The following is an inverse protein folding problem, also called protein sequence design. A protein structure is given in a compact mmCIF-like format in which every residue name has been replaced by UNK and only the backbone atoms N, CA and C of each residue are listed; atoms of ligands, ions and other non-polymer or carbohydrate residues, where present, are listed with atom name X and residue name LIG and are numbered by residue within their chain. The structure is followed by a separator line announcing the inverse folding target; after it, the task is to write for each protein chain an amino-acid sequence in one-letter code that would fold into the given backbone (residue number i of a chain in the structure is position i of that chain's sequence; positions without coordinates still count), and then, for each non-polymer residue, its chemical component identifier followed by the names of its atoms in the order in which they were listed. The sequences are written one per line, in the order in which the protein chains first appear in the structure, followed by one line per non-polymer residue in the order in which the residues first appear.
data_IF_058889967122
#
_entry.id   IF_058889967122
#
_cell.length_a   1.000
_cell.length_b   1.000
_cell.length_c   1.000
_cell.angle_alpha   90.00
_cell.angle_beta   90.00
_cell.angle_gamma   90.00
#
_symmetry.space_group_name_H-M   'P 1'
#
loop_
_entity.id
_entity.type
_entity.pdbx_description
1 polymer ?
#
# COMPACT_ATOMS: atom_id res chain seq x y z
N UNK A 1 2.90 55.06 8.56
CA UNK A 1 0.98 54.88 9.28
C UNK A 1 1.22 53.20 8.50
N UNK A 2 1.46 52.08 9.27
CA UNK A 2 1.43 50.75 9.24
C UNK A 2 -0.39 50.50 9.24
N UNK A 3 -0.40 49.68 8.40
CA UNK A 3 -1.39 48.19 8.17
C UNK A 3 -1.03 47.34 7.32
N UNK A 4 -0.42 46.48 7.45
CA UNK A 4 -1.13 44.89 8.07
C UNK A 4 -2.42 44.48 7.24
N UNK A 5 -2.56 43.12 6.87
CA UNK A 5 -1.27 41.99 7.06
C UNK A 5 -1.25 41.08 6.16
N UNK A 6 -0.04 40.34 6.18
CA UNK A 6 -0.26 39.20 5.76
C UNK A 6 -0.83 37.86 6.44
N UNK A 7 -1.89 37.35 5.88
CA UNK A 7 -2.42 36.81 6.23
C UNK A 7 -1.78 34.87 5.92
N UNK A 8 -0.62 35.14 6.93
CA UNK A 8 0.05 33.55 7.38
C UNK A 8 -1.38 33.26 8.13
N UNK A 9 -2.06 32.15 6.43
CA UNK A 9 -2.66 30.79 7.66
C UNK A 9 -2.03 30.02 7.70
N UNK A 10 -1.69 30.52 9.21
CA UNK A 10 -1.03 29.28 10.28
C UNK A 10 -2.41 28.32 10.80
N UNK A 11 -2.58 27.31 9.55
CA UNK A 11 -3.65 26.00 9.84
C UNK A 11 -2.96 25.26 10.53
N UNK A 12 -3.40 24.85 11.73
CA UNK A 12 -3.23 24.23 13.15
C UNK A 12 -2.74 23.10 12.51
N UNK A 13 -1.39 22.51 12.32
CA UNK A 13 -1.16 21.07 12.22
C UNK A 13 -1.69 20.48 13.31
N UNK A 14 -3.22 19.42 13.15
CA UNK A 14 -3.60 18.83 13.99
C UNK A 14 -2.92 17.32 13.83
N UNK A 15 -1.96 16.53 14.08
CA UNK A 15 -1.88 15.32 13.85
C UNK A 15 -3.10 14.38 13.55
N UNK A 16 -2.26 13.71 12.00
CA UNK A 16 -3.63 13.23 11.58
C UNK A 16 -3.95 11.62 12.43
N UNK A 17 -5.54 11.71 12.13
CA UNK A 17 -5.95 10.33 13.22
C UNK A 17 -5.17 8.75 12.86
N UNK A 18 -5.01 7.80 13.51
CA UNK A 18 -4.46 7.16 12.93
C UNK A 18 -5.43 5.94 13.56
N UNK A 19 -5.76 5.31 12.51
CA UNK A 19 -7.60 4.54 12.62
C UNK A 19 -7.16 3.15 13.42
N UNK A 20 -7.65 2.61 14.07
CA UNK A 20 -8.01 1.27 14.76
C UNK A 20 -8.07 0.52 13.42
N UNK A 21 -8.39 -1.05 13.20
CA UNK A 21 -9.03 -1.88 12.91
C UNK A 21 -10.52 -1.69 12.72
N UNK A 22 -10.89 -1.55 13.47
CA UNK A 22 -12.62 -1.50 13.75
C UNK A 22 -12.94 -0.34 12.91
N UNK A 23 -12.09 1.34 13.01
CA UNK A 23 -12.76 2.39 12.35
C UNK A 23 -12.24 2.15 10.74
N UNK A 24 -11.05 1.95 10.56
CA UNK A 24 -10.83 1.68 9.02
C UNK A 24 -12.05 0.26 8.32
N UNK A 25 -12.34 -0.72 8.89
CA UNK A 25 -13.43 -1.65 8.27
C UNK A 25 -14.92 -0.45 8.59
N UNK A 26 -15.06 0.17 9.19
CA UNK A 26 -16.21 1.00 9.61
C UNK A 26 -16.43 1.77 8.06
N UNK A 27 -15.33 2.55 8.35
CA UNK A 27 -15.31 3.28 7.24
C UNK A 27 -15.28 3.15 5.95
N UNK A 28 -14.83 1.99 5.32
CA UNK A 28 -14.30 1.20 4.17
C UNK A 28 -15.92 0.74 3.86
N UNK A 29 -16.60 -0.01 4.92
CA UNK A 29 -18.28 -0.33 4.67
C UNK A 29 -18.88 0.87 4.41
N UNK A 30 -18.37 1.89 4.98
CA UNK A 30 -19.88 3.16 4.44
C UNK A 30 -19.47 3.88 2.86
N UNK A 31 -18.17 3.43 2.65
CA UNK A 31 -17.70 4.06 1.45
C UNK A 31 -18.39 2.90 0.27
N UNK A 32 -18.67 1.89 0.63
CA UNK A 32 -19.25 0.81 -0.25
C UNK A 32 -20.64 0.95 -0.25
N UNK A 33 -20.99 0.99 0.91
CA UNK A 33 -22.32 0.91 1.32
C UNK A 33 -23.15 2.01 0.61
N UNK A 34 -23.13 3.17 1.37
CA UNK A 34 -23.98 5.02 1.67
C UNK A 34 -23.59 5.60 0.81
N UNK A 35 -22.27 5.71 0.23
CA UNK A 35 -21.31 6.30 -0.25
C UNK A 35 -21.42 5.70 -2.14
N UNK A 36 -21.44 4.21 -2.24
CA UNK A 36 -22.07 3.73 -3.50
C UNK A 36 -20.49 3.38 -4.50
N UNK A 37 -19.41 3.71 -3.43
CA UNK A 37 -17.92 3.36 -4.36
C UNK A 37 -17.90 1.85 -4.78
N UNK A 38 -17.92 1.23 -5.69
CA UNK A 38 -17.16 -0.18 -6.07
C UNK A 38 -16.59 -0.26 -5.58
N UNK A 39 -15.45 -1.67 -4.80
CA UNK A 39 -14.75 -2.46 -4.91
C UNK A 39 -13.86 -2.23 -5.62
N UNK A 40 -14.12 -1.98 -7.33
CA UNK A 40 -13.29 -1.61 -8.36
C UNK A 40 -13.10 -0.24 -8.69
N UNK A 41 -13.67 0.44 -8.61
CA UNK A 41 -13.42 1.96 -7.82
C UNK A 41 -12.34 2.37 -6.80
N UNK A 42 -12.60 1.64 -5.82
CA UNK A 42 -11.64 1.76 -4.42
C UNK A 42 -10.53 1.07 -5.16
N UNK A 43 -10.03 0.18 -5.50
CA UNK A 43 -8.54 -0.97 -5.51
C UNK A 43 -8.02 -0.12 -6.83
N UNK A 44 -9.02 0.58 -7.96
CA UNK A 44 -8.40 0.82 -9.08
C UNK A 44 -7.37 2.54 -8.41
N UNK A 45 -8.06 3.49 -7.56
CA UNK A 45 -7.86 4.79 -7.39
C UNK A 45 -6.37 4.40 -6.58
N UNK A 46 -6.57 3.18 -5.31
CA UNK A 46 -5.50 3.23 -4.39
C UNK A 46 -4.35 2.29 -5.19
N UNK A 47 -4.79 1.43 -5.80
CA UNK A 47 -3.72 0.86 -6.59
C UNK A 47 -2.45 1.55 -7.64
N UNK A 48 -3.43 2.77 -7.88
CA UNK A 48 -2.54 3.85 -8.52
C UNK A 48 -1.78 5.00 -7.53
N UNK A 49 -2.37 5.29 -6.82
CA UNK A 49 -1.63 6.12 -5.46
C UNK A 49 -0.66 5.03 -5.27
N UNK A 50 -0.53 4.02 -4.85
CA UNK A 50 0.47 3.04 -4.41
C UNK A 50 1.39 2.99 -5.32
N UNK A 51 1.30 2.91 -6.67
CA UNK A 51 2.39 3.30 -7.70
C UNK A 51 2.78 4.34 -7.83
N UNK A 52 2.46 5.37 -7.37
CA UNK A 52 2.79 6.57 -7.43
C UNK A 52 3.91 7.13 -6.82
N UNK A 53 3.35 6.71 -5.40
CA UNK A 53 3.97 6.20 -4.22
C UNK A 53 5.60 5.89 -4.43
N UNK A 54 5.19 4.39 -4.91
CA UNK A 54 6.61 3.69 -5.17
C UNK A 54 7.36 4.56 -6.38
N UNK A 55 6.44 5.05 -7.44
CA UNK A 55 7.53 5.20 -8.65
C UNK A 55 8.39 7.19 -7.66
N UNK A 56 7.61 7.55 -6.51
CA UNK A 56 8.36 8.66 -6.11
C UNK A 56 9.19 8.19 -5.27
N UNK A 57 8.93 6.95 -4.14
CA UNK A 57 10.55 7.08 -3.94
C UNK A 57 11.20 5.93 -3.80
N UNK A 58 11.30 5.19 -5.43
CA UNK A 58 12.06 4.70 -6.18
C UNK A 58 11.73 5.14 -7.60
N UNK A 59 12.40 6.82 -8.11
CA UNK A 59 12.90 6.43 -9.35
C UNK A 59 13.48 5.84 -9.99
N UNK A 60 13.27 5.64 -11.44
CA UNK A 60 13.81 4.59 -12.68
C UNK A 60 14.85 5.16 -12.46
N UNK A 61 15.52 5.97 -12.06
CA UNK A 61 17.37 6.76 -12.59
C UNK A 61 17.99 6.11 -10.89
N UNK A 62 17.24 6.40 -9.97
CA UNK A 62 17.97 5.60 -8.71
C UNK A 62 17.71 4.40 -8.43
N UNK A 63 17.28 3.18 -9.79
CA UNK A 63 17.51 1.72 -9.09
C UNK A 63 18.53 1.17 -9.53
N UNK A 64 19.37 0.16 -8.77
CA UNK A 64 20.63 -0.03 -8.81
C UNK A 64 20.86 -1.35 -9.52
N UNK A 65 19.68 -1.98 -10.13
CA UNK A 65 19.96 -2.99 -11.56
C UNK A 65 19.90 -2.06 -12.81
N UNK A 66 20.37 -3.02 -14.02
CA UNK A 66 19.83 -2.42 -15.22
C UNK A 66 18.51 -2.45 -15.54
N UNK A 67 17.79 -3.46 -15.38
CA UNK A 67 16.28 -3.79 -15.41
C UNK A 67 15.56 -3.16 -14.36
N UNK A 68 13.85 -2.71 -14.56
CA UNK A 68 13.66 -1.78 -13.08
C UNK A 68 12.80 -2.93 -12.79
N UNK A 69 13.61 -4.05 -12.26
CA UNK A 69 12.76 -5.20 -11.80
C UNK A 69 12.03 -4.91 -10.65
N UNK A 70 10.63 -5.25 -10.50
CA UNK A 70 9.75 -4.85 -8.73
C UNK A 70 9.57 -6.09 -9.20
N UNK A 71 9.22 -7.09 -7.73
CA UNK A 71 8.35 -8.21 -7.44
C UNK A 71 7.18 -7.88 -6.29
N UNK A 72 6.02 -8.04 -6.93
CA UNK A 72 4.89 -7.50 -5.83
C UNK A 72 3.93 -8.88 -5.97
N UNK A 73 4.47 -9.23 -4.11
CA UNK A 73 3.42 -10.08 -3.79
C UNK A 73 2.29 -9.64 -2.97
N UNK A 74 1.00 -10.56 -3.54
CA UNK A 74 -0.24 -10.74 -3.71
C UNK A 74 -0.70 -11.41 -2.81
N UNK A 75 -1.44 -10.75 -1.76
CA UNK A 75 -3.06 -11.73 -0.82
C UNK A 75 -4.17 -12.08 -0.97
N UNK A 76 -4.85 -12.89 -0.66
CA UNK A 76 -5.75 -13.45 -1.36
C UNK A 76 -7.29 -12.27 -0.77
N UNK A 77 -6.92 -11.53 -0.06
CA UNK A 77 -7.70 -10.27 0.01
C UNK A 77 -7.56 -9.14 -0.73
N UNK A 78 -8.11 -7.85 0.03
CA UNK A 78 -8.17 -6.40 -1.04
C UNK A 78 -7.06 -5.83 -0.61
N UNK A 79 -6.09 -6.33 0.07
CA UNK A 79 -4.71 -5.79 -0.39
C UNK A 79 -4.01 -6.04 -1.45
N UNK A 80 -4.16 -7.62 -1.65
CA UNK A 80 -3.84 -8.15 -2.71
C UNK A 80 -4.35 -7.69 -4.10
N UNK A 81 -5.15 -7.39 -4.08
CA UNK A 81 -6.50 -6.68 -5.25
C UNK A 81 -5.57 -5.89 -5.85
N UNK A 82 -5.10 -4.07 -4.75
CA UNK A 82 -4.67 -3.22 -4.84
C UNK A 82 -3.12 -3.37 -5.31
N UNK A 83 -2.60 -4.65 -4.57
CA UNK A 83 -1.02 -4.87 -5.19
C UNK A 83 -1.34 -5.44 -6.37
N UNK A 84 -2.31 -5.92 -6.89
CA UNK A 84 -2.12 -6.58 -8.59
C UNK A 84 -2.65 -4.29 -9.26
N UNK A 85 -3.58 -4.12 -9.10
CA UNK A 85 -3.72 -2.62 -9.32
C UNK A 85 -2.24 -2.16 -10.01
N UNK A 86 -1.86 -2.12 -8.34
CA UNK A 86 -0.61 -1.28 -8.58
C UNK A 86 0.56 -1.51 -9.12
N UNK A 87 0.79 -3.05 -9.96
CA UNK A 87 1.56 -4.02 -10.61
C UNK A 87 1.33 -3.24 -12.04
N UNK A 88 0.10 -3.16 -12.46
CA UNK A 88 -0.36 -2.83 -13.59
C UNK A 88 -0.01 -1.39 -13.69
N UNK A 89 -0.21 -0.63 -13.05
CA UNK A 89 0.31 0.62 -12.94
C UNK A 89 2.30 0.79 -13.31
N UNK A 90 2.79 0.17 -12.54
CA UNK A 90 3.81 0.30 -12.37
C UNK A 90 4.25 -0.24 -13.82
N UNK A 91 3.61 -1.30 -14.34
CA UNK A 91 3.62 -1.89 -15.71
C UNK A 91 3.98 -0.56 -16.45
N UNK A 92 2.83 0.41 -16.42
CA UNK A 92 2.79 1.65 -17.64
C UNK A 92 3.42 2.68 -17.10
N UNK A 93 3.92 2.84 -15.74
CA UNK A 93 5.51 3.62 -15.26
C UNK A 93 6.88 3.03 -15.70
N UNK A 94 6.85 2.29 -16.78
CA UNK A 94 7.72 1.83 -17.67
C UNK A 94 8.96 0.93 -16.61
N UNK A 95 8.43 0.13 -15.18
CA UNK A 95 8.87 -0.94 -14.79
C UNK A 95 8.78 -2.16 -15.06
N UNK A 96 9.12 -3.08 -14.82
CA UNK A 96 8.79 -4.37 -14.74
C UNK A 96 9.28 -5.09 -13.21
N UNK A 97 7.09 -5.54 -13.60
CA UNK A 97 6.32 -5.93 -12.29
C UNK A 97 6.82 -7.27 -12.92
N UNK A 98 6.77 -8.47 -11.52
CA UNK A 98 6.18 -9.78 -11.69
C UNK A 98 5.48 -10.12 -10.51
N UNK A 99 4.74 -10.42 -10.69
CA UNK A 99 3.76 -10.98 -9.50
C UNK A 99 3.95 -12.11 -8.64
N UNK A 100 3.73 -12.34 -7.20
CA UNK A 100 3.52 -13.35 -6.95
C UNK A 100 2.21 -13.74 -6.43
N UNK A 101 1.17 -14.17 -6.43
CA UNK A 101 -0.19 -14.52 -6.57
C UNK A 101 -0.35 -15.75 -5.87
N UNK A 102 -0.06 -16.70 -4.32
CA UNK A 102 -0.05 -18.30 -4.33
C UNK A 102 -1.86 -18.35 -3.83
N UNK A 103 -2.52 -17.64 -2.95
CA UNK A 103 -4.02 -18.12 -3.16
C UNK A 103 -4.58 -16.46 -4.01
N UNK A 104 -5.14 -17.14 -5.34
CA UNK A 104 -6.15 -16.61 -5.91
C UNK A 104 -7.40 -16.70 -5.26
N UNK A 105 -8.15 -15.29 -5.02
CA UNK A 105 -9.63 -15.21 -4.76
C UNK A 105 -10.66 -15.46 -5.95
N UNK A 106 -11.86 -16.00 -5.88
CA UNK A 106 -12.71 -16.23 -6.81
C UNK A 106 -13.41 -14.87 -6.75
N UNK A 107 -13.37 -14.21 -6.21
CA UNK A 107 -14.05 -12.98 -5.86
C UNK A 107 -14.11 -11.57 -7.09
N UNK A 108 -15.04 -11.38 -7.83
CA UNK A 108 -14.87 -10.68 -8.84
C UNK A 108 -13.65 -9.71 -9.06
N UNK A 109 -13.67 -8.20 -8.43
CA UNK A 109 -12.58 -7.96 -8.56
C UNK A 109 -11.05 -8.57 -8.68
N UNK A 110 -10.95 -9.38 -7.85
CA UNK A 110 -9.70 -10.10 -7.94
C UNK A 110 -9.17 -11.22 -9.38
N UNK A 111 -10.04 -11.44 -9.67
CA UNK A 111 -10.37 -12.05 -10.94
C UNK A 111 -9.84 -11.36 -12.10
N UNK A 112 -10.71 -10.20 -12.33
CA UNK A 112 -10.62 -8.95 -12.94
C UNK A 112 -9.17 -8.20 -12.91
N UNK A 113 -8.43 -8.06 -12.12
CA UNK A 113 -7.53 -7.35 -11.90
C UNK A 113 -6.43 -8.33 -12.22
N UNK A 114 -6.48 -9.40 -12.32
CA UNK A 114 -5.44 -10.89 -12.54
C UNK A 114 -5.46 -10.70 -14.33
N UNK A 115 -6.51 -10.85 -14.62
CA UNK A 115 -6.58 -10.50 -16.18
C UNK A 115 -5.89 -9.66 -16.54
N UNK A 116 -6.49 -8.31 -16.66
CA UNK A 116 -5.74 -7.58 -16.56
C UNK A 116 -3.74 -7.40 -16.32
N UNK A 117 -3.49 -8.02 -15.43
CA UNK A 117 -2.00 -8.02 -15.23
C UNK A 117 -1.60 -8.87 -15.94
N UNK A 118 -2.48 -10.49 -16.42
CA UNK A 118 -2.26 -11.03 -17.43
C UNK A 118 -2.21 -10.27 -19.59
N UNK A 119 -2.91 -9.52 -19.39
CA UNK A 119 -2.99 -8.87 -20.46
C UNK A 119 -2.27 -7.66 -20.86
N UNK A 120 -1.50 -7.53 -19.65
CA UNK A 120 -0.11 -6.24 -19.59
C UNK A 120 0.66 -7.32 -20.15
N UNK A 121 1.53 -8.67 -19.78
CA UNK A 121 2.22 -9.51 -20.19
C UNK A 121 2.95 -9.12 -18.67
N UNK A 122 2.57 -8.78 -17.64
CA UNK A 122 3.10 -9.00 -16.51
C UNK A 122 2.87 -10.69 -16.27
N UNK A 123 4.55 -11.07 -15.63
CA UNK A 123 4.39 -12.66 -15.53
C UNK A 123 4.11 -13.15 -14.15
N UNK A 124 3.24 -13.89 -13.75
CA UNK A 124 3.21 -14.24 -12.20
C UNK A 124 4.46 -15.79 -12.42
N UNK A 125 4.86 -15.94 -10.91
CA UNK A 125 5.36 -16.57 -10.61
C UNK A 125 4.41 -18.04 -9.75
N UNK A 126 4.97 -19.29 -10.28
CA UNK A 126 4.41 -20.13 -9.46
C UNK A 126 4.48 -20.30 -8.23
N UNK A 127 5.73 -20.12 -7.80
CA UNK A 127 6.58 -20.05 -6.45
C UNK A 127 7.57 -18.72 -6.09
N UNK A 128 7.23 -18.80 -5.10
CA UNK A 128 8.04 -17.89 -4.20
C UNK A 128 9.91 -18.16 -4.42
N UNK A 129 11.10 -18.15 -4.49
CA UNK A 129 12.21 -18.86 -4.39
C UNK A 129 12.40 -18.46 -2.89
N UNK A 130 12.56 -19.63 -2.25
CA UNK A 130 13.02 -19.91 -1.12
C UNK A 130 14.19 -18.95 -0.43
N UNK A 131 15.40 -19.53 -1.55
CA UNK A 131 16.78 -18.57 -1.49
C UNK A 131 16.79 -17.33 -1.56
N UNK A 132 16.38 -16.81 -0.69
CA UNK A 132 16.84 -15.11 -0.35
C UNK A 132 17.58 -14.39 -1.40
N UNK A 133 18.82 -14.91 -1.88
CA UNK A 133 19.82 -14.32 -2.82
C UNK A 133 19.19 -13.93 -4.02
N UNK A 134 18.34 -15.41 -4.64
CA UNK A 134 17.69 -14.85 -6.08
C UNK A 134 16.43 -14.01 -6.22
N UNK A 135 16.26 -13.76 -4.65
CA UNK A 135 15.08 -12.53 -5.01
C UNK A 135 16.07 -10.85 -4.83
N UNK A 136 17.43 -10.87 -3.73
CA UNK A 136 17.97 -9.93 -3.85
C UNK A 136 18.66 -9.66 -5.25
N UNK A 137 18.96 -10.76 -6.11
CA UNK A 137 19.74 -10.46 -7.25
C UNK A 137 18.97 -10.35 -8.71
N UNK A 138 17.66 -11.05 -8.52
CA UNK A 138 16.59 -10.53 -9.51
C UNK A 138 15.89 -9.15 -9.01
N UNK A 139 15.39 -8.62 -8.21
CA UNK A 139 14.61 -7.62 -8.18
C UNK A 139 15.16 -6.64 -7.29
N UNK A 140 14.71 -4.90 -8.07
CA UNK A 140 14.84 -3.82 -7.28
C UNK A 140 14.34 -3.63 -6.02
N UNK A 141 13.40 -3.94 -5.75
CA UNK A 141 12.39 -3.66 -4.92
C UNK A 141 11.15 -4.98 -4.74
N UNK A 142 10.99 -5.28 -3.84
CA UNK A 142 9.41 -5.60 -3.36
C UNK A 142 8.41 -5.14 -2.87
N UNK A 143 7.42 -4.71 -3.38
CA UNK A 143 5.75 -4.82 -3.22
C UNK A 143 5.13 -5.58 -2.15
N UNK A 144 4.73 -5.24 -0.77
CA UNK A 144 4.21 -6.46 0.47
C UNK A 144 3.16 -5.76 0.12
N UNK A 145 2.54 -6.37 -0.66
CA UNK A 145 0.04 -6.56 -1.00
C UNK A 145 0.12 -7.85 -0.35
N UNK A 146 0.61 -8.76 0.87
CA UNK A 146 0.76 -9.82 0.98
C UNK A 146 -0.80 -9.62 2.40
N UNK A 147 -0.84 -9.16 3.46
CA UNK A 147 -1.64 -9.64 4.10
C UNK A 147 -2.31 -7.85 4.61
N UNK A 148 -3.35 -7.86 4.71
CA UNK A 148 -4.12 -6.28 5.08
C UNK A 148 -4.46 -5.89 6.72
N UNK A 149 -5.56 -4.80 7.02
CA UNK A 149 -6.20 -4.46 8.41
C UNK A 149 -7.13 -5.72 8.55
N UNK A 150 -7.76 -6.20 7.76
CA UNK A 150 -8.85 -7.50 8.03
C UNK A 150 -8.39 -8.20 8.13
N UNK A 151 -7.19 -8.79 8.18
CA UNK A 151 -6.12 -10.21 8.37
C UNK A 151 -6.61 -10.31 9.79
N UNK A 152 -6.69 -11.63 10.38
CA UNK A 152 -6.76 -11.56 11.83
C UNK A 152 -5.21 -12.07 11.87
N UNK A 153 -4.64 -12.18 12.84
CA UNK A 153 -3.00 -11.92 13.34
C UNK A 153 -2.95 -13.79 13.96
N UNK A 154 -1.44 -14.31 14.05
CA UNK A 154 -2.16 -15.92 14.25
C UNK A 154 -2.79 -16.44 13.13
N UNK A 155 -3.36 -16.25 12.01
CA UNK A 155 -4.58 -17.12 11.55
C UNK A 155 -3.59 -17.19 10.04
N UNK A 156 -2.39 -16.20 9.62
CA UNK A 156 -1.25 -16.66 9.23
C UNK A 156 -0.65 -18.16 8.71
N UNK A 157 -1.83 -18.77 8.49
CA UNK A 157 -1.57 -20.47 7.93
C UNK A 157 -0.55 -20.11 6.67
N UNK A 158 0.35 -21.22 6.34
CA UNK A 158 0.92 -21.59 4.83
C UNK A 158 0.19 -21.16 3.67
N UNK A 159 0.93 -20.79 2.65
CA UNK A 159 1.99 -20.20 2.70
C UNK A 159 2.37 -19.17 2.68
N UNK A 160 1.76 -18.44 4.02
CA UNK A 160 1.68 -16.95 4.30
C UNK A 160 3.41 -16.50 5.18
N UNK A 161 2.86 -17.62 6.26
CA UNK A 161 4.44 -17.37 7.04
C UNK A 161 5.93 -17.88 6.23
N UNK A 162 5.82 -18.80 5.38
CA UNK A 162 6.86 -19.07 5.06
C UNK A 162 7.19 -17.93 3.76
N UNK A 163 6.16 -17.19 3.18
CA UNK A 163 6.26 -15.67 2.40
C UNK A 163 7.01 -15.15 3.27
N UNK A 164 6.35 -14.44 4.72
CA UNK A 164 6.82 -13.40 5.39
C UNK A 164 8.13 -14.39 5.48
N UNK A 165 9.02 -15.01 6.00
CA UNK A 165 10.18 -15.65 6.55
C UNK A 165 11.38 -15.56 5.52
N UNK A 166 10.67 -15.41 4.59
CA UNK A 166 11.58 -15.11 3.31
C UNK A 166 12.03 -13.78 3.02
N UNK A 167 10.67 -13.07 2.69
CA UNK A 167 10.69 -11.38 2.83
C UNK A 167 11.50 -10.80 3.90
N UNK A 168 11.08 -11.36 5.03
CA UNK A 168 12.32 -10.55 6.42
C UNK A 168 13.93 -10.80 5.78
N UNK A 169 14.39 -12.06 5.28
CA UNK A 169 15.65 -12.28 5.01
C UNK A 169 16.30 -11.43 3.54
N UNK A 170 15.14 -10.32 3.11
CA UNK A 170 16.02 -9.92 1.46
C UNK A 170 16.74 -8.60 2.43
N UNK A 171 17.34 -8.13 0.79
CA UNK A 171 18.45 -7.10 1.60
C UNK A 171 17.78 -6.07 0.62
N UNK A 172 17.13 -5.98 -0.47
CA UNK A 172 16.98 -5.15 -1.31
C UNK A 172 15.46 -4.26 -0.56
N UNK A 173 14.95 -3.43 -0.80
CA UNK A 173 14.03 -2.31 -0.25
C UNK A 173 13.31 -3.47 -0.39
N UNK A 174 11.48 -2.97 0.32
CA UNK A 174 10.37 -2.99 0.77
C UNK A 174 9.49 -2.46 0.70
N UNK A 175 8.33 -2.50 0.32
CA UNK A 175 7.47 -1.30 0.31
C UNK A 175 6.19 -1.85 0.42
N UNK A 176 5.55 -2.00 1.66
CA UNK A 176 4.35 -2.08 2.14
C UNK A 176 2.66 -1.48 2.11
N UNK A 177 1.90 -1.90 1.48
CA UNK A 177 0.57 -1.29 1.00
C UNK A 177 -0.43 -1.58 2.20
N UNK A 178 -0.59 -0.73 2.74
CA UNK A 178 -1.49 -0.10 4.01
C UNK A 178 -1.38 -0.43 5.26
N UNK A 179 -0.34 -2.04 5.71
CA UNK A 179 0.27 -2.05 6.71
C UNK A 179 0.88 -3.29 6.54
N UNK A 180 2.39 -2.93 6.93
CA UNK A 180 3.41 -4.56 7.11
C UNK A 180 2.76 -5.46 7.29
N UNK A 181 2.71 -6.21 6.32
CA UNK A 181 2.35 -7.88 6.38
C UNK A 181 2.86 -8.25 7.46
N UNK A 182 2.10 -9.11 8.47
CA UNK A 182 2.04 -9.38 10.12
C UNK A 182 2.21 -8.85 11.32
N UNK A 183 2.25 -7.20 10.94
CA UNK A 183 1.37 -6.24 11.99
C UNK A 183 0.20 -6.44 12.22
N UNK A 184 0.35 -6.08 13.61
CA UNK A 184 -1.13 -5.77 14.52
C UNK A 184 -1.96 -4.40 13.49
N UNK A 185 -3.27 -4.36 13.32
CA UNK A 185 -3.20 -3.11 12.94
C UNK A 185 -3.43 -1.86 13.86
N UNK A 186 -4.18 -2.81 14.97
CA UNK A 186 -4.13 -1.80 16.27
C UNK A 186 -3.01 -1.25 17.18
N UNK A 187 -2.11 -2.49 17.10
CA UNK A 187 -0.72 -2.25 18.21
C UNK A 187 1.00 -1.84 17.10
N UNK A 188 1.73 -1.35 17.73
CA UNK A 188 2.85 -1.47 17.23
C UNK A 188 3.29 -2.64 17.32
N UNK A 189 3.87 -3.57 15.81
CA UNK A 189 4.31 -4.82 16.71
C UNK A 189 5.52 -5.09 15.50
N UNK A 190 6.32 -5.68 15.94
CA UNK A 190 8.08 -5.86 15.56
C UNK A 190 7.71 -7.58 14.79
N UNK A 191 6.62 -8.54 15.26
CA UNK A 191 6.87 -9.31 14.91
C UNK A 191 6.24 -9.49 13.18
N UNK A 192 7.03 -8.69 12.24
CA UNK A 192 5.85 -9.17 10.73
C UNK A 192 7.35 -9.01 10.00
N UNK A 193 6.91 -8.13 8.61
CA UNK A 193 7.89 -7.45 7.89
C UNK A 193 8.27 -6.39 8.12
N UNK A 194 9.64 -5.82 7.74
CA UNK A 194 10.03 -4.61 8.09
C UNK A 194 10.06 -4.03 7.32
N UNK A 195 9.53 -2.94 6.56
CA UNK A 195 9.42 -2.35 5.34
C UNK A 195 10.41 -1.36 5.24
N UNK A 196 10.99 -0.62 4.59
CA UNK A 196 11.79 0.45 4.08
C UNK A 196 10.84 1.92 3.83
N UNK A 197 9.46 1.42 3.57
CA UNK A 197 8.24 2.36 2.68
C UNK A 197 6.85 1.84 3.37
N UNK A 198 6.60 2.81 4.00
CA UNK A 198 4.83 2.25 4.16
C UNK A 198 4.08 3.38 3.40
N UNK A 199 2.89 2.76 2.39
CA UNK A 199 1.96 3.37 1.76
C UNK A 199 0.83 3.00 2.78
N UNK A 200 0.15 4.04 3.37
CA UNK A 200 -0.99 3.74 4.27
C UNK A 200 -2.45 4.24 2.79
N UNK A 201 -3.23 3.42 3.39
CA UNK A 201 -3.82 3.94 2.19
C UNK A 201 -5.38 4.70 2.54
N UNK A 202 -5.82 5.29 2.53
CA UNK A 202 -7.22 6.27 3.01
C UNK A 202 -6.42 6.97 4.31
N UNK A 203 -6.26 6.45 5.44
CA UNK A 203 -5.55 6.90 6.44
C UNK A 203 -5.01 6.44 6.96
N UNK A 204 -3.95 6.40 7.74
CA UNK A 204 -3.18 5.60 8.45
C UNK A 204 -3.65 4.40 9.70
N UNK A 205 -2.99 3.37 9.32
CA UNK A 205 -3.43 2.59 10.90
C UNK A 205 -2.58 2.65 12.44
N UNK A 206 -3.34 2.34 12.89
CA UNK A 206 -2.53 3.03 14.39
C UNK A 206 -1.17 1.91 14.47
N UNK A 207 -0.92 0.77 13.68
CA UNK A 207 0.38 0.03 14.04
C UNK A 207 1.18 0.98 13.36
N UNK A 208 1.20 2.27 12.05
CA UNK A 208 1.64 2.94 12.12
C UNK A 208 3.06 3.73 12.64
N UNK A 209 1.95 4.03 14.03
CA UNK A 209 2.53 4.71 14.74
C UNK A 209 4.25 4.90 15.22
N UNK A 210 4.66 3.66 15.29
CA UNK A 210 5.81 3.42 15.61
C UNK A 210 6.91 2.92 14.29
N UNK A 211 5.99 3.24 12.79
CA UNK A 211 7.07 3.01 11.80
C UNK A 211 7.75 4.32 11.58
N UNK A 212 9.25 4.59 11.00
CA UNK A 212 10.57 5.46 11.00
C UNK A 212 11.01 5.14 9.73
N UNK A 213 10.55 4.49 9.08
CA UNK A 213 11.00 5.02 7.40
C UNK A 213 10.44 5.55 6.82
N UNK A 214 10.41 5.68 5.19
CA UNK A 214 9.46 6.69 4.68
C UNK A 214 8.21 6.28 4.47
N UNK A 215 7.13 7.14 4.88
CA UNK A 215 5.64 6.95 5.13
C UNK A 215 4.93 7.93 4.55
N UNK A 216 4.29 7.33 3.40
CA UNK A 216 3.44 8.06 2.66
C UNK A 216 2.05 7.65 2.95
N UNK A 217 0.98 9.01 2.82
CA UNK A 217 -0.09 8.51 2.92
C UNK A 217 -0.95 8.62 1.14
N UNK A 218 -1.65 7.31 0.87
CA UNK A 218 -2.04 7.29 -0.44
C UNK A 218 -4.21 7.22 -0.28
N UNK A 219 -4.40 7.44 -1.62
CA UNK A 219 -6.05 7.38 -1.35
C UNK A 219 -6.58 8.95 -1.30
N UNK A 220 -6.16 9.84 -2.23
CA UNK A 220 -6.95 11.11 -2.08
C UNK A 220 -8.47 10.87 -2.64
N UNK A 221 -9.39 10.37 -2.01
CA UNK A 221 -10.69 10.09 -2.51
C UNK A 221 -12.32 10.30 -1.25
N UNK A 222 -11.75 10.81 -0.18
CA UNK A 222 -12.80 10.57 0.79
C UNK A 222 -13.50 11.78 1.14
N UNK A 223 -14.82 12.04 0.54
CA UNK A 223 -15.90 12.98 0.70
C UNK A 223 -15.36 13.79 2.09
N UNK A 224 -15.86 14.91 2.37
CA UNK A 224 -15.37 16.00 3.08
C UNK A 224 -16.08 15.81 5.02
N UNK A 225 -17.49 14.92 4.46
CA UNK A 225 -18.46 14.43 5.36
C UNK A 225 -17.76 13.50 6.31
N UNK A 226 -17.11 12.39 5.49
CA UNK A 226 -16.27 11.21 6.38
C UNK A 226 -15.18 11.17 7.05
N UNK A 227 -14.32 12.08 6.28
CA UNK A 227 -13.22 12.91 7.06
C UNK A 227 -13.42 13.95 8.17
N UNK A 228 -14.82 14.77 8.28
CA UNK A 228 -15.19 15.21 9.38
C UNK A 228 -15.69 14.08 10.26
N UNK A 229 -16.29 12.96 9.95
CA UNK A 229 -17.18 12.08 11.14
C UNK A 229 -16.23 10.80 11.60
N UNK A 230 -14.97 10.95 11.41
CA UNK A 230 -13.84 9.91 11.26
C UNK A 230 -13.33 10.80 12.29
N UNK A 231 -12.45 12.39 12.14
CA UNK A 231 -12.01 12.99 12.82
C UNK A 231 -10.41 12.59 12.35
N UNK A 232 -10.79 12.73 10.63
CA UNK A 232 -9.19 12.57 10.15
C UNK A 232 -8.16 13.21 10.18
N UNK A 233 -8.24 14.27 10.27
CA UNK A 233 -7.42 15.50 10.02
C UNK A 233 -6.00 15.20 9.02
N UNK A 234 -6.75 14.58 8.07
CA UNK A 234 -5.48 14.55 7.19
C UNK A 234 -4.68 15.47 6.85
N UNK A 235 -3.09 15.43 6.10
CA UNK A 235 -2.46 16.06 5.27
C UNK A 235 -3.16 16.97 4.37
N UNK A 236 -2.91 18.25 4.13
CA UNK A 236 -3.55 18.30 2.60
C UNK A 236 -2.47 17.58 1.67
N UNK A 237 -2.96 17.20 0.59
CA UNK A 237 -2.48 16.78 -0.64
C UNK A 237 -2.02 17.95 -1.67
N UNK A 238 -0.79 17.96 -1.76
CA UNK A 238 0.01 19.36 -2.70
C UNK A 238 -0.61 18.96 -4.11
N UNK A 239 -1.27 20.58 -4.60
CA UNK A 239 -2.23 20.58 -5.97
C UNK A 239 -2.94 19.33 -6.53
N UNK A 240 -2.97 18.65 -7.38
CA UNK A 240 -3.87 17.38 -7.75
C UNK A 240 -3.10 15.73 -7.61
N UNK A 241 -1.79 15.67 -6.71
CA UNK A 241 -1.34 15.14 -6.34
C UNK A 241 -2.34 13.72 -5.36
N UNK A 242 -2.41 12.39 -5.71
CA UNK A 242 -2.70 11.09 -5.29
C UNK A 242 -2.44 10.42 -3.87
N UNK A 243 -0.76 11.12 -2.98
CA UNK A 243 -0.11 10.72 -2.41
C UNK A 243 0.54 12.05 -1.81
N UNK A 244 1.04 12.39 -0.39
CA UNK A 244 1.56 12.90 0.48
C UNK A 244 2.20 12.35 1.62
N UNK A 245 3.10 13.01 2.08
CA UNK A 245 4.36 12.10 2.80
C UNK A 245 3.89 12.60 4.05
N UNK A 246 3.70 11.73 5.24
CA UNK A 246 3.42 11.67 6.38
C UNK A 246 4.95 11.79 7.29
N UNK A 247 5.13 12.97 8.58
CA UNK A 247 5.72 13.31 9.14
C UNK A 247 6.03 12.31 10.63
#
# INVERSE_FOLDING_TARGET
MNHSGADQDCESTQMPHYLSKKEAVAMEMELLRDYHFSLHQLTEILGHACAVAITKTYPLSTLGKRQPTVLVVCGPDQNGCVGLACARYLRLFEYMPTVFYPKRSSQSPHLDFTVQCEKMDIPFLSYLPTEVQLINDAYNLVVDALLGPETELGTAKEPFSSIMLTLRGIKIPIASLDIPSGWDPDEASVDGINPNVLISLIAPKRCALGFSGTHLLAGRLLPYDIQKKYELNLPKFPSTACITELQ
#
